data_IF_953575298938
#
_entry.id   IF_953575298938
#
_cell.length_a   1.000
_cell.length_b   1.000
_cell.length_c   1.000
_cell.angle_alpha   90.00
_cell.angle_beta   90.00
_cell.angle_gamma   90.00
#
_symmetry.space_group_name_H-M   'P 1'
#
loop_
_entity.id
_entity.type
_entity.pdbx_description
1 polymer ?
#
# COMPACT_ATOMS: atom_id res chain seq x y z
N UNK A 1 7.44 29.81 1.91
CA UNK A 1 7.27 29.14 0.59
C UNK A 1 8.02 27.82 1.13
N UNK A 2 6.97 27.23 0.49
CA UNK A 2 7.04 25.21 1.01
C UNK A 2 8.09 24.34 0.27
N UNK A 3 9.45 24.30 0.42
CA UNK A 3 10.38 23.50 -0.14
C UNK A 3 10.55 22.42 -0.39
N UNK A 4 10.15 21.88 -1.66
CA UNK A 4 10.14 20.55 -2.11
C UNK A 4 11.04 19.77 -3.15
N UNK A 5 11.33 18.39 -2.82
CA UNK A 5 12.02 17.63 -3.72
C UNK A 5 11.32 16.88 -4.15
N UNK A 6 11.50 16.89 -5.90
CA UNK A 6 10.74 15.41 -6.27
C UNK A 6 11.51 14.46 -6.64
N UNK A 7 11.17 12.95 -6.33
CA UNK A 7 12.10 12.08 -6.44
C UNK A 7 11.23 11.18 -7.55
N UNK A 8 11.61 11.01 -8.94
CA UNK A 8 10.84 10.21 -9.57
C UNK A 8 11.80 9.85 -10.69
N UNK A 9 11.32 8.74 -11.27
CA UNK A 9 12.52 7.84 -12.48
C UNK A 9 12.20 8.37 -13.92
N UNK A 10 10.43 8.86 -13.67
CA UNK A 10 9.89 9.07 -14.86
C UNK A 10 10.54 10.84 -15.51
N UNK A 11 11.30 11.11 -16.39
CA UNK A 11 11.70 12.49 -16.97
C UNK A 11 10.10 13.26 -16.82
N UNK A 12 9.22 12.61 -17.67
CA UNK A 12 8.10 13.83 -17.93
C UNK A 12 7.67 13.83 -17.21
N UNK A 13 6.78 13.10 -15.87
CA UNK A 13 6.05 12.87 -15.00
C UNK A 13 7.03 14.26 -14.00
N UNK A 14 8.30 13.86 -14.28
CA UNK A 14 9.37 14.95 -12.77
C UNK A 14 9.18 16.17 -13.87
N UNK A 15 9.31 16.48 -14.99
CA UNK A 15 9.46 18.30 -15.52
C UNK A 15 7.91 18.54 -15.59
N UNK A 16 6.98 17.98 -15.33
CA UNK A 16 5.26 18.38 -15.68
C UNK A 16 4.68 18.42 -14.25
N UNK A 17 5.48 17.94 -12.87
CA UNK A 17 5.31 17.62 -11.42
C UNK A 17 5.54 19.43 -12.03
N UNK A 18 7.31 19.46 -11.98
CA UNK A 18 7.90 20.86 -11.61
C UNK A 18 7.26 22.02 -11.58
N UNK A 19 7.39 22.04 -13.54
CA UNK A 19 7.33 23.32 -14.00
C UNK A 19 5.86 23.54 -13.49
N UNK A 20 4.25 22.79 -13.43
CA UNK A 20 3.11 22.89 -11.92
C UNK A 20 3.71 23.54 -10.87
N UNK A 21 4.32 22.97 -9.95
CA UNK A 21 4.73 22.98 -8.59
C UNK A 21 4.99 24.59 -8.46
N UNK A 22 5.78 25.26 -9.58
CA UNK A 22 6.82 26.54 -9.66
C UNK A 22 5.88 27.63 -9.91
N UNK A 23 4.77 26.79 -10.85
CA UNK A 23 3.32 28.10 -10.71
C UNK A 23 2.75 28.31 -9.72
N UNK A 24 3.11 27.77 -8.33
CA UNK A 24 2.35 27.66 -7.30
C UNK A 24 3.44 28.93 -6.60
N UNK A 25 2.51 30.47 -6.40
CA UNK A 25 3.38 31.41 -6.16
C UNK A 25 4.03 30.82 -4.02
N UNK A 26 3.45 29.77 -3.78
CA UNK A 26 3.75 29.14 -2.09
C UNK A 26 4.57 28.16 -2.18
N UNK A 27 5.27 27.82 -3.20
CA UNK A 27 5.97 26.54 -3.39
C UNK A 27 7.15 26.44 -4.17
N UNK A 28 8.25 25.88 -4.08
CA UNK A 28 9.37 26.00 -4.55
C UNK A 28 10.16 24.45 -4.68
N UNK A 29 10.47 24.58 -5.64
CA UNK A 29 11.01 22.87 -6.32
C UNK A 29 12.71 23.09 -6.03
N UNK A 30 13.20 22.85 -4.99
CA UNK A 30 14.48 22.96 -4.65
C UNK A 30 15.27 21.95 -4.90
N UNK A 31 15.05 20.61 -5.66
CA UNK A 31 15.82 19.56 -6.53
C UNK A 31 15.28 18.82 -6.61
N UNK A 32 15.87 18.31 -7.84
CA UNK A 32 14.64 16.73 -8.41
C UNK A 32 16.10 15.33 -8.50
N UNK A 33 15.34 14.38 -8.10
CA UNK A 33 16.04 13.34 -8.45
C UNK A 33 15.66 12.20 -9.23
N UNK A 34 16.40 11.60 -9.78
CA UNK A 34 16.17 10.45 -11.12
C UNK A 34 16.20 8.94 -10.14
N UNK A 35 16.32 8.83 -9.08
CA UNK A 35 16.33 7.43 -8.34
C UNK A 35 16.14 7.51 -6.67
N UNK A 36 15.97 6.36 -6.00
CA UNK A 36 16.21 6.75 -4.91
C UNK A 36 17.02 6.73 -3.89
N UNK A 37 18.63 6.66 -4.64
CA UNK A 37 19.71 6.89 -4.22
C UNK A 37 20.16 8.54 -3.84
N UNK A 38 20.40 8.78 -5.27
CA UNK A 38 20.24 10.22 -5.69
C UNK A 38 19.47 11.75 -4.34
N UNK A 39 17.73 10.79 -4.50
CA UNK A 39 16.88 11.05 -3.57
C UNK A 39 17.03 11.48 -2.25
N UNK A 40 17.65 10.27 -1.33
CA UNK A 40 17.90 10.03 0.16
C UNK A 40 19.31 11.46 -0.13
N UNK A 41 20.60 11.64 -0.95
CA UNK A 41 21.24 12.17 -0.91
C UNK A 41 20.85 13.79 -0.31
N UNK A 42 20.23 14.46 -1.78
CA UNK A 42 19.55 15.88 -1.79
C UNK A 42 18.38 16.00 -0.77
N UNK A 43 18.07 14.76 -0.10
CA UNK A 43 17.16 15.14 0.69
C UNK A 43 17.85 15.28 2.53
N UNK A 44 18.73 14.81 2.67
CA UNK A 44 19.82 15.15 3.68
C UNK A 44 20.66 16.16 3.34
N UNK A 45 20.91 16.64 2.43
CA UNK A 45 21.58 17.52 1.73
C UNK A 45 20.69 19.03 1.88
N UNK A 46 19.75 18.92 1.30
CA UNK A 46 18.78 20.08 1.10
C UNK A 46 17.58 20.28 2.22
N UNK A 47 17.32 19.49 2.79
CA UNK A 47 16.91 19.14 3.84
C UNK A 47 14.64 20.21 3.50
N UNK A 48 14.55 18.98 2.60
CA UNK A 48 13.25 19.81 2.00
C UNK A 48 11.71 19.81 2.78
N UNK A 49 10.92 20.88 2.86
CA UNK A 49 9.74 20.96 4.08
C UNK A 49 8.70 19.23 3.61
N UNK A 50 8.91 19.09 2.25
CA UNK A 50 7.86 18.00 1.29
C UNK A 50 8.53 17.35 0.69
N UNK A 51 8.32 15.83 0.49
CA UNK A 51 9.25 14.95 -0.48
C UNK A 51 7.80 14.84 -1.15
N UNK A 52 8.05 14.11 -2.74
CA UNK A 52 7.35 13.93 -3.40
C UNK A 52 8.02 12.45 -3.94
N UNK A 53 7.64 11.20 -3.49
CA UNK A 53 8.35 10.43 -3.65
C UNK A 53 7.58 9.07 -4.57
N UNK A 54 8.08 8.89 -5.81
CA UNK A 54 7.72 7.77 -6.49
C UNK A 54 8.34 6.49 -5.63
N UNK A 55 7.25 5.48 -6.08
CA UNK A 55 7.19 3.93 -5.48
C UNK A 55 8.19 3.23 -5.92
N UNK A 56 7.66 3.61 -7.64
CA UNK A 56 8.75 2.20 -8.46
C UNK A 56 9.86 2.94 -8.94
N UNK A 57 10.78 2.91 -8.84
CA UNK A 57 12.34 3.48 -9.41
C UNK A 57 13.50 2.35 -9.21
N UNK A 58 13.98 1.91 -10.50
CA UNK A 58 15.42 1.87 -10.48
C UNK A 58 15.90 1.39 -9.78
N UNK A 59 16.76 0.59 -9.42
CA UNK A 59 17.83 0.21 -8.06
C UNK A 59 17.42 0.39 -6.82
N UNK A 60 17.13 1.55 -6.04
CA UNK A 60 16.71 1.50 -4.60
C UNK A 60 15.40 2.10 -5.00
N UNK A 61 14.25 1.14 -4.82
CA UNK A 61 12.72 1.89 -4.65
C UNK A 61 12.48 2.81 -3.70
N UNK A 62 11.54 3.63 -3.83
CA UNK A 62 10.48 4.40 -2.86
C UNK A 62 10.18 3.99 -1.03
N UNK A 63 10.05 2.67 -1.37
CA UNK A 63 9.97 2.05 -0.13
C UNK A 63 11.05 2.64 0.76
N UNK A 64 12.47 1.85 0.28
CA UNK A 64 13.79 1.14 0.96
C UNK A 64 14.31 3.26 1.35
N UNK A 65 14.00 3.84 0.30
CA UNK A 65 14.62 5.58 -0.10
C UNK A 65 13.69 6.29 1.04
N UNK A 66 12.67 5.74 1.58
CA UNK A 66 11.47 6.19 2.67
C UNK A 66 11.76 6.06 3.83
N UNK A 67 12.13 4.63 3.91
CA UNK A 67 12.96 4.04 4.91
C UNK A 67 14.39 5.11 5.52
N UNK A 68 15.15 5.29 4.64
CA UNK A 68 16.51 5.71 4.53
C UNK A 68 16.35 7.15 5.14
N UNK A 69 15.59 7.83 4.34
CA UNK A 69 15.18 9.24 4.71
C UNK A 69 14.90 9.59 6.20
N UNK A 70 13.45 8.57 6.23
CA UNK A 70 12.95 8.61 8.34
C UNK A 70 14.10 7.70 9.03
N UNK A 71 15.30 7.34 8.60
CA UNK A 71 16.24 7.36 9.65
C UNK A 71 16.96 7.78 9.73
N UNK A 72 17.74 9.52 9.02
CA UNK A 72 18.18 10.30 9.12
C UNK A 72 17.69 11.72 9.06
N UNK A 73 16.50 11.97 9.33
CA UNK A 73 16.15 13.54 8.89
C UNK A 73 15.07 13.09 10.34
N UNK A 74 14.81 14.38 11.08
CA UNK A 74 13.87 14.08 12.02
C UNK A 74 12.19 14.99 11.39
N UNK A 75 11.34 13.79 11.58
CA UNK A 75 9.95 14.16 11.06
C UNK A 75 9.94 14.60 9.38
N UNK A 76 10.29 13.81 8.24
CA UNK A 76 10.55 14.04 7.08
C UNK A 76 8.85 13.78 6.63
N UNK A 77 8.49 15.37 5.87
CA UNK A 77 6.70 14.89 5.12
C UNK A 77 7.04 14.36 3.71
N UNK A 78 7.17 12.87 3.81
CA UNK A 78 7.10 12.42 2.74
C UNK A 78 5.77 11.93 2.02
N UNK A 79 5.39 12.33 0.90
CA UNK A 79 4.12 12.32 -0.09
C UNK A 79 4.46 11.55 -0.99
N UNK A 80 3.81 9.84 -0.99
CA UNK A 80 4.17 8.40 -2.23
C UNK A 80 3.28 9.48 -3.64
N UNK A 81 3.75 9.63 -4.55
CA UNK A 81 2.91 9.52 -5.59
C UNK A 81 3.93 8.19 -6.41
N UNK A 82 2.18 7.42 -7.03
CA UNK A 82 2.55 5.89 -7.63
C UNK A 82 1.28 6.11 -8.91
N UNK A 83 2.01 5.26 -9.63
CA UNK A 83 0.85 4.99 -11.16
C UNK A 83 -0.15 4.10 -10.57
N UNK A 84 -0.28 3.21 -9.35
CA UNK A 84 -1.35 2.20 -9.33
C UNK A 84 -0.79 2.14 -7.60
N UNK A 85 -2.62 1.64 -7.41
CA UNK A 85 -2.45 1.27 -5.71
C UNK A 85 -2.18 -0.23 -6.06
N UNK A 86 -1.37 -0.42 -5.39
CA UNK A 86 -0.62 -1.75 -5.15
C UNK A 86 -0.61 -2.41 -4.14
N UNK A 87 -1.76 -2.92 -3.67
CA UNK A 87 -2.42 -3.62 -2.08
C UNK A 87 -0.74 -4.01 -1.10
N UNK A 88 0.29 -4.37 -1.96
CA UNK A 88 1.61 -5.11 -1.39
C UNK A 88 2.38 -3.63 -0.69
N UNK A 89 2.88 -2.85 -1.23
CA UNK A 89 2.97 -1.62 -1.10
C UNK A 89 2.87 -0.51 -0.28
N UNK A 90 1.34 -0.29 -0.46
CA UNK A 90 0.84 0.83 0.45
C UNK A 90 1.21 0.60 1.64
N UNK A 91 0.94 -0.29 2.63
CA UNK A 91 1.55 -0.28 3.93
C UNK A 91 2.89 -0.84 4.07
N UNK A 92 3.72 -1.28 3.60
CA UNK A 92 5.74 -1.20 3.81
C UNK A 92 5.61 0.47 3.83
N UNK A 93 5.14 1.37 2.68
CA UNK A 93 5.79 2.59 2.46
C UNK A 93 4.95 3.38 3.67
N UNK A 94 3.77 3.38 4.40
CA UNK A 94 2.96 4.01 5.40
C UNK A 94 3.90 3.21 6.43
N UNK A 95 4.37 2.23 6.85
CA UNK A 95 5.39 1.83 8.07
C UNK A 95 6.39 2.27 7.82
N UNK A 96 7.16 2.48 6.56
CA UNK A 96 8.44 3.48 6.65
C UNK A 96 8.83 4.63 6.71
N UNK A 97 7.11 5.38 7.11
CA UNK A 97 7.31 6.50 7.63
C UNK A 97 6.35 7.69 6.94
N UNK A 98 6.08 6.72 5.84
CA UNK A 98 5.10 8.24 4.70
C UNK A 98 4.14 8.64 5.15
N UNK A 99 4.24 9.86 5.14
CA UNK A 99 2.82 10.95 5.85
C UNK A 99 1.95 9.96 4.53
N UNK A 100 1.62 10.40 3.24
CA UNK A 100 0.60 10.83 2.30
C UNK A 100 0.96 9.65 1.21
N UNK A 101 -0.44 9.64 0.59
CA UNK A 101 -0.20 8.51 -0.53
C UNK A 101 -1.18 8.98 -1.53
N UNK A 102 -0.79 9.36 -2.69
CA UNK A 102 -1.85 9.52 -3.85
C UNK A 102 -1.43 9.13 -5.15
N UNK A 103 -2.58 8.94 -6.11
CA UNK A 103 -1.73 8.53 -7.02
C UNK A 103 -1.21 9.90 -8.43
N UNK A 104 -0.54 9.07 -9.48
CA UNK A 104 -0.31 9.88 -10.51
C UNK A 104 -0.98 10.41 -11.19
N UNK A 105 -2.27 9.71 -11.26
CA UNK A 105 -3.28 10.04 -11.95
C UNK A 105 -4.23 11.25 -11.31
N UNK A 106 -3.80 11.60 -9.78
CA UNK A 106 -4.01 12.87 -9.19
C UNK A 106 -4.42 13.85 -10.23
N UNK A 107 -5.23 15.04 -10.08
CA UNK A 107 -5.27 16.53 -10.39
C UNK A 107 -3.76 16.85 -9.93
N UNK A 108 -3.09 18.23 -10.91
CA UNK A 108 -2.05 18.68 -10.18
C UNK A 108 -2.60 19.67 -9.10
N UNK A 109 -3.41 20.17 -9.26
CA UNK A 109 -4.05 20.87 -8.37
C UNK A 109 -4.00 20.07 -6.86
N UNK A 110 -4.42 18.66 -6.88
CA UNK A 110 -4.60 18.09 -5.93
C UNK A 110 -3.60 17.70 -4.83
N UNK A 111 -2.20 17.38 -5.84
CA UNK A 111 -1.13 17.45 -5.51
C UNK A 111 -0.44 18.40 -4.69
N UNK A 112 -0.41 19.96 -4.88
CA UNK A 112 -0.49 20.83 -4.48
C UNK A 112 -0.88 21.23 -2.93
N UNK A 113 -2.11 20.67 -2.88
CA UNK A 113 -3.08 20.73 -1.81
C UNK A 113 -2.80 19.33 -0.70
N UNK A 114 -2.12 18.66 -1.08
CA UNK A 114 -1.21 17.83 -0.37
C UNK A 114 0.30 18.24 -0.18
N UNK A 115 0.78 18.72 -0.79
CA UNK A 115 2.12 19.75 -0.24
C UNK A 115 1.79 20.43 0.59
N UNK A 116 0.82 21.25 0.49
CA UNK A 116 0.60 22.64 1.58
C UNK A 116 -0.11 21.32 2.86
N UNK A 117 -0.86 20.36 3.13
CA UNK A 117 -1.15 19.57 3.79
C UNK A 117 -0.25 19.19 5.00
N UNK A 118 0.38 18.44 4.15
CA UNK A 118 1.82 17.62 4.73
C UNK A 118 2.43 18.88 5.27
N UNK A 119 3.07 19.76 4.65
CA UNK A 119 3.93 20.80 5.62
C UNK A 119 3.35 21.44 6.62
N UNK A 120 2.08 20.82 7.16
CA UNK A 120 1.52 21.67 8.34
C UNK A 120 1.83 20.18 9.25
N UNK A 121 1.97 18.84 8.35
CA UNK A 121 1.59 17.28 8.87
C UNK A 121 0.53 17.33 9.38
N UNK A 122 -0.33 17.50 8.42
CA UNK A 122 -1.53 16.76 7.86
C UNK A 122 -1.49 16.08 6.76
N UNK A 123 -2.08 14.23 7.04
CA UNK A 123 -2.05 13.45 6.29
C UNK A 123 -3.07 13.62 5.20
N UNK A 124 -1.88 13.46 3.58
CA UNK A 124 -3.70 12.98 2.68
C UNK A 124 -3.41 11.37 2.00
N UNK A 125 -4.67 10.87 2.69
CA UNK A 125 -4.80 9.55 1.94
C UNK A 125 -6.15 9.42 1.09
N UNK A 126 -5.80 8.67 -0.08
CA UNK A 126 -6.81 8.12 -1.04
C UNK A 126 -8.14 7.92 -0.26
N UNK A 127 -9.49 7.59 -0.35
CA UNK A 127 -10.31 7.10 1.02
C UNK A 127 -10.47 5.34 0.52
N UNK A 128 -9.63 5.34 -0.76
CA UNK A 128 -9.42 3.71 -1.25
C UNK A 128 -8.27 3.34 -0.27
N UNK A 129 -6.87 4.07 -0.20
CA UNK A 129 -5.84 3.72 0.64
C UNK A 129 -6.37 3.94 2.05
N UNK A 130 -6.99 4.80 2.36
CA UNK A 130 -7.05 4.56 4.08
C UNK A 130 -8.06 4.07 4.72
N UNK A 131 -8.62 2.93 3.84
CA UNK A 131 -9.75 1.95 3.60
C UNK A 131 -8.71 0.58 4.33
N UNK A 132 -7.85 0.58 3.28
CA UNK A 132 -6.75 0.06 3.20
C UNK A 132 -5.58 -0.41 4.22
N UNK A 133 -5.42 0.63 4.63
CA UNK A 133 -4.71 1.27 5.53
C UNK A 133 -5.16 0.64 6.86
N UNK A 134 -6.81 1.41 7.40
CA UNK A 134 -7.32 0.88 8.50
C UNK A 134 -7.49 -0.60 8.80
N UNK A 135 -8.12 -1.45 7.55
CA UNK A 135 -8.32 -2.86 7.15
C UNK A 135 -7.21 -3.68 7.86
N UNK A 136 -5.87 -3.30 7.83
CA UNK A 136 -4.93 -4.05 8.11
C UNK A 136 -4.03 -3.58 9.76
N UNK A 137 -4.01 -1.95 9.83
CA UNK A 137 -4.13 -2.24 11.33
C UNK A 137 -5.10 -2.75 12.49
N UNK A 138 -6.39 -2.88 11.59
CA UNK A 138 -7.28 -3.48 12.41
C UNK A 138 -6.53 -5.30 12.85
N UNK A 139 -6.29 -5.52 11.96
CA UNK A 139 -5.52 -7.29 11.71
C UNK A 139 -4.06 -6.94 12.20
N UNK A 140 -3.87 -6.05 12.94
CA UNK A 140 -1.89 -5.62 13.34
C UNK A 140 -2.36 -5.51 15.06
N UNK A 141 -3.87 -4.59 15.50
CA UNK A 141 -4.12 -4.38 16.53
C UNK A 141 -4.31 -5.85 17.58
N UNK A 142 -4.28 -6.76 17.35
CA UNK A 142 -4.80 -8.10 18.20
C UNK A 142 -6.07 -8.27 18.25
N UNK A 143 -6.73 -8.01 16.83
CA UNK A 143 -7.79 -8.67 16.51
C UNK A 143 -7.52 -10.11 16.30
N UNK A 144 -8.50 -10.90 16.42
CA UNK A 144 -8.20 -12.29 16.47
C UNK A 144 -8.12 -12.47 15.11
N UNK A 145 -7.36 -13.68 14.11
CA UNK A 145 -7.23 -13.91 13.00
C UNK A 145 -8.39 -14.36 12.21
N UNK A 146 -8.43 -13.44 10.83
CA UNK A 146 -10.16 -13.74 9.96
C UNK A 146 -10.13 -15.06 9.82
N UNK A 147 -9.85 -16.08 10.60
CA UNK A 147 -10.03 -17.66 10.14
C UNK A 147 -10.54 -17.64 11.43
N UNK A 148 -10.69 -17.03 12.48
CA UNK A 148 -11.67 -17.73 13.58
C UNK A 148 -12.99 -16.95 13.77
N UNK A 149 -13.01 -16.34 12.42
CA UNK A 149 -14.42 -15.46 11.90
C UNK A 149 -15.21 -16.67 11.56
N UNK A 150 -14.60 -18.20 10.95
CA UNK A 150 -15.03 -19.25 9.97
C UNK A 150 -15.55 -19.98 10.90
N UNK A 151 -16.51 -20.30 11.03
CA UNK A 151 -17.26 -21.92 11.48
C UNK A 151 -16.62 -22.97 11.26
N UNK A 152 -16.92 -23.81 12.22
CA UNK A 152 -16.24 -25.09 12.30
C UNK A 152 -16.13 -25.60 10.54
N UNK A 153 -17.27 -25.73 10.13
CA UNK A 153 -17.80 -25.97 8.76
C UNK A 153 -16.84 -25.48 8.00
N UNK A 154 -17.00 -24.02 7.74
CA UNK A 154 -16.07 -23.29 6.90
C UNK A 154 -14.68 -23.50 6.90
N UNK A 155 -14.05 -23.65 8.22
CA UNK A 155 -12.65 -23.66 8.77
C UNK A 155 -11.94 -25.25 8.03
N UNK A 156 -13.29 -26.37 8.06
CA UNK A 156 -12.78 -27.29 7.76
C UNK A 156 -12.42 -27.74 5.63
N UNK A 157 -13.74 -26.91 5.30
CA UNK A 157 -14.07 -26.71 4.06
C UNK A 157 -12.78 -26.22 3.53
N UNK A 158 -12.20 -24.98 4.10
CA UNK A 158 -10.99 -24.39 4.00
C UNK A 158 -9.55 -25.19 4.15
N UNK A 159 -9.56 -26.20 4.94
CA UNK A 159 -8.25 -26.85 5.16
C UNK A 159 -8.18 -27.83 3.69
N UNK A 160 -9.49 -28.41 3.38
CA UNK A 160 -9.31 -29.37 2.02
C UNK A 160 -8.98 -28.01 0.44
N UNK A 161 -9.50 -27.27 0.56
CA UNK A 161 -9.22 -26.13 -0.32
C UNK A 161 -7.83 -26.11 -0.45
N UNK A 162 -6.83 -26.08 0.61
CA UNK A 162 -6.15 -25.61 0.70
C UNK A 162 -5.07 -26.61 0.52
N UNK A 163 -5.12 -27.77 0.45
CA UNK A 163 -5.00 -29.41 0.19
C UNK A 163 -5.32 -29.55 -1.62
N UNK A 164 -5.61 -28.81 -1.84
CA UNK A 164 -5.88 -28.60 -3.51
C UNK A 164 -7.19 -29.17 -3.84
N UNK A 165 -8.22 -29.78 -3.25
CA UNK A 165 -9.25 -30.79 -3.52
C UNK A 165 -9.86 -29.77 -3.96
N UNK A 166 -10.72 -30.37 -5.34
CA UNK A 166 -11.90 -29.98 -6.02
C UNK A 166 -13.27 -29.99 -5.13
N UNK A 167 -14.09 -28.80 -5.81
CA UNK A 167 -15.48 -29.05 -5.14
C UNK A 167 -16.22 -30.25 -4.96
N UNK A 168 -15.85 -31.20 -6.34
CA UNK A 168 -16.79 -32.03 -5.86
C UNK A 168 -15.84 -33.41 -5.38
N UNK A 169 -14.84 -32.98 -4.48
CA UNK A 169 -13.81 -33.97 -3.75
C UNK A 169 -14.16 -33.70 -2.60
N UNK A 170 -14.49 -32.60 -1.99
CA UNK A 170 -14.79 -32.29 -0.59
C UNK A 170 -16.54 -32.03 -0.45
N UNK A 171 -16.84 -32.34 -1.50
CA UNK A 171 -18.70 -32.65 -1.39
C UNK A 171 -18.65 -34.48 -1.21
N UNK A 172 -18.45 -34.82 -1.57
CA UNK A 172 -17.82 -36.62 -1.56
C UNK A 172 -17.30 -36.96 -0.67
N UNK A 173 -16.55 -35.77 0.11
CA UNK A 173 -15.43 -36.41 1.42
C UNK A 173 -16.30 -36.06 2.79
N UNK A 174 -17.07 -34.42 2.65
CA UNK A 174 -17.78 -34.02 3.50
C UNK A 174 -19.51 -34.72 3.67
N UNK A 175 -19.96 -35.47 2.72
CA UNK A 175 -21.33 -35.95 2.49
C UNK A 175 -21.97 -34.81 2.43
N UNK A 176 -21.58 -34.10 1.43
CA UNK A 176 -22.59 -32.80 1.21
C UNK A 176 -22.59 -32.51 -0.48
N UNK A 177 -23.55 -31.81 -1.07
CA UNK A 177 -24.00 -31.37 -2.53
C UNK A 177 -22.61 -30.42 -2.90
N UNK A 178 -22.27 -30.18 -3.56
CA UNK A 178 -21.14 -29.28 -4.92
C UNK A 178 -21.74 -28.29 -4.78
N UNK A 179 -23.09 -27.99 -4.61
CA UNK A 179 -23.93 -26.54 -4.27
C UNK A 179 -23.68 -25.70 -2.95
N UNK A 180 -23.58 -26.81 -1.74
CA UNK A 180 -23.74 -26.06 -0.62
C UNK A 180 -21.70 -26.40 -0.41
N UNK A 181 -20.82 -26.88 -0.95
CA UNK A 181 -19.49 -26.48 -0.64
C UNK A 181 -18.89 -25.18 -1.73
N UNK A 182 -20.53 -25.02 -3.21
CA UNK A 182 -19.77 -23.51 -3.67
C UNK A 182 -20.25 -22.20 -2.70
N UNK A 183 -21.25 -22.27 -1.71
CA UNK A 183 -21.48 -21.56 -0.87
C UNK A 183 -20.54 -21.50 0.44
N UNK A 184 -20.57 -21.97 0.73
CA UNK A 184 -19.28 -22.33 1.77
C UNK A 184 -17.95 -21.42 1.31
N UNK A 185 -17.51 -22.15 0.23
CA UNK A 185 -16.27 -21.29 -0.34
C UNK A 185 -17.02 -20.03 -0.84
N UNK A 186 -17.79 -18.94 -1.33
CA UNK A 186 -18.12 -17.79 -1.14
C UNK A 186 -17.97 -17.61 0.24
N UNK A 187 -18.51 -17.64 1.17
CA UNK A 187 -18.66 -17.67 2.72
C UNK A 187 -17.46 -17.02 3.09
N UNK A 188 -16.28 -18.24 2.72
CA UNK A 188 -15.06 -18.10 3.09
C UNK A 188 -14.14 -17.01 2.36
N UNK A 189 -14.52 -16.77 1.08
CA UNK A 189 -13.42 -15.66 0.57
C UNK A 189 -14.10 -14.22 1.26
N UNK A 190 -15.31 -14.28 1.31
CA UNK A 190 -15.89 -12.98 1.86
C UNK A 190 -15.24 -12.68 3.56
N UNK A 191 -15.32 -13.57 4.05
CA UNK A 191 -15.25 -13.54 5.55
C UNK A 191 -13.06 -13.47 5.86
N UNK A 192 -12.56 -14.27 4.66
CA UNK A 192 -10.77 -13.42 4.72
C UNK A 192 -10.79 -13.12 3.60
N UNK A 193 -11.68 -12.24 3.34
CA UNK A 193 -11.57 -11.05 2.47
C UNK A 193 -10.45 -11.09 1.65
N UNK A 194 -10.69 -12.39 0.47
CA UNK A 194 -9.61 -12.62 -0.45
C UNK A 194 -10.35 -12.47 -1.52
N UNK A 195 -9.81 -12.75 -2.85
CA UNK A 195 -10.71 -12.51 -3.79
C UNK A 195 -10.75 -13.83 -5.01
N UNK A 196 -10.14 -14.97 -4.54
CA UNK A 196 -10.14 -16.50 -5.26
C UNK A 196 -9.38 -17.02 -4.17
N UNK A 197 -10.11 -18.44 -4.80
CA UNK A 197 -10.16 -19.86 -3.94
C UNK A 197 -8.30 -20.27 -3.83
N UNK A 198 -7.16 -19.50 -4.50
CA UNK A 198 -5.82 -19.29 -4.62
C UNK A 198 -5.02 -18.67 -3.26
N UNK A 199 -6.22 -17.68 -2.91
CA UNK A 199 -5.35 -16.07 -2.38
C UNK A 199 -6.14 -17.16 -0.67
N UNK A 200 -6.86 -18.02 -0.43
CA UNK A 200 -7.90 -18.74 0.65
C UNK A 200 -6.92 -19.86 0.39
N UNK A 201 -6.31 -20.68 -0.14
CA UNK A 201 -5.81 -21.19 -0.05
C UNK A 201 -3.84 -20.89 0.55
N UNK A 202 -3.27 -19.86 -0.01
CA UNK A 202 -2.64 -19.48 0.42
C UNK A 202 -2.29 -18.78 1.95
N UNK A 203 -4.01 -18.03 2.16
CA UNK A 203 -4.17 -17.59 3.55
C UNK A 203 -4.14 -18.65 4.43
N UNK A 204 -4.57 -20.15 4.57
CA UNK A 204 -4.37 -21.33 5.46
C UNK A 204 -3.07 -21.72 5.24
N UNK A 205 -2.36 -21.34 4.59
CA UNK A 205 -0.64 -22.22 4.84
C UNK A 205 0.28 -21.03 5.64
N UNK A 206 0.03 -19.81 4.66
CA UNK A 206 0.47 -18.57 5.95
C UNK A 206 0.27 -18.97 7.11
N UNK A 207 -0.86 -19.47 7.81
CA UNK A 207 -1.45 -18.68 9.10
C UNK A 207 -1.85 -20.37 9.55
N UNK A 208 -0.58 -21.21 9.14
CA UNK A 208 -0.33 -22.76 9.86
C UNK A 208 -1.96 -23.56 9.93
N UNK A 209 -2.84 -23.04 8.64
CA UNK A 209 -3.98 -24.39 9.39
C UNK A 209 -3.71 -25.30 8.80
N UNK A 210 -2.96 -25.63 8.00
CA UNK A 210 -2.43 -27.28 7.13
C UNK A 210 -1.26 -27.43 7.62
N UNK A 211 -0.59 -28.28 7.28
CA UNK A 211 0.85 -28.98 7.63
C UNK A 211 1.42 -28.71 5.79
#
# INVERSE_FOLDING_TARGET
VIRVLLIDDHEMVRMGLAAFLESQPDIEVIGEASDGRLGVELAIEKKPDVILMDLVMEGMDGIEATKEICGKLDDPKIIVLTSFIDDDKVYPVIEAGALSYLLKTSKASEIADAIRAASIGEPKLEAKVAGKVLSKLRHSSGEQPLHESLTARELEILKLVAEGKTNKDIAEELFITIKTVKTHVTNILSKLEVDDRTQAAVYAHRNKLVQ
#
